data_IF_370901452948
#
_entry.id   IF_370901452948
#
_cell.length_a   1.000
_cell.length_b   1.000
_cell.length_c   1.000
_cell.angle_alpha   90.00
_cell.angle_beta   90.00
_cell.angle_gamma   90.00
#
_symmetry.space_group_name_H-M   'P 1'
#
loop_
_entity.id
_entity.type
_entity.pdbx_description
1 polymer ?
#
# COMPACT_ATOMS: atom_id res chain seq x y z
N UNK A 1 29.33 3.95 -10.37
CA UNK A 1 27.29 4.34 -10.82
C UNK A 1 26.70 4.63 -9.53
N UNK A 2 25.91 5.96 -10.03
CA UNK A 2 25.51 6.73 -8.91
C UNK A 2 24.30 6.13 -8.58
N UNK A 3 23.62 5.93 -7.69
CA UNK A 3 22.18 5.75 -7.91
C UNK A 3 21.39 6.85 -8.09
N UNK A 4 20.47 6.51 -8.67
CA UNK A 4 19.18 7.33 -8.59
C UNK A 4 19.05 8.52 -7.56
N UNK A 5 18.64 9.72 -7.08
CA UNK A 5 17.92 10.48 -6.18
C UNK A 5 16.83 9.65 -5.86
N UNK A 6 17.08 9.09 -4.18
CA UNK A 6 15.83 9.16 -4.31
C UNK A 6 14.93 10.29 -4.04
N UNK A 7 13.51 10.22 -5.25
CA UNK A 7 12.59 10.83 -5.15
C UNK A 7 12.32 11.82 -3.65
N UNK A 8 11.95 12.66 -3.19
CA UNK A 8 11.24 13.42 -2.48
C UNK A 8 9.76 13.07 -2.18
N UNK A 9 9.42 12.27 -3.16
CA UNK A 9 7.77 11.58 -3.60
C UNK A 9 8.44 9.67 -3.30
N UNK A 10 7.42 8.94 -2.74
CA UNK A 10 7.59 7.89 -2.69
C UNK A 10 6.69 7.80 -3.74
N UNK A 11 7.32 6.40 -4.71
CA UNK A 11 7.89 6.32 -6.15
C UNK A 11 6.15 5.70 -6.28
N UNK A 12 5.82 4.79 -5.59
CA UNK A 12 4.70 3.93 -5.24
C UNK A 12 3.35 4.98 -5.25
N UNK A 13 3.77 6.06 -5.21
CA UNK A 13 2.29 7.00 -4.96
C UNK A 13 2.39 7.86 -6.43
N UNK A 14 3.34 7.57 -7.54
CA UNK A 14 2.78 8.11 -8.71
C UNK A 14 1.60 7.51 -9.35
N UNK A 15 1.02 8.24 -10.68
CA UNK A 15 -0.51 8.01 -10.93
C UNK A 15 -0.50 6.47 -11.29
N UNK A 16 0.96 6.16 -12.62
CA UNK A 16 1.12 4.81 -13.15
C UNK A 16 1.69 3.81 -12.51
N UNK A 17 2.26 3.71 -11.24
CA UNK A 17 2.46 2.69 -10.32
C UNK A 17 1.15 2.26 -9.60
N UNK A 18 0.21 3.19 -9.14
CA UNK A 18 -1.16 3.51 -8.07
C UNK A 18 -2.31 2.62 -8.96
N UNK A 19 -1.92 2.25 -10.03
CA UNK A 19 -2.64 2.18 -11.21
C UNK A 19 -2.30 0.74 -11.40
N UNK A 20 -1.35 0.10 -11.31
CA UNK A 20 -0.57 -1.30 -11.13
C UNK A 20 -0.68 -1.80 -9.91
N UNK A 21 -0.82 -1.37 -8.68
CA UNK A 21 -0.51 -2.13 -7.59
C UNK A 21 -1.89 -2.91 -7.22
N UNK A 22 -2.25 -4.03 -7.30
CA UNK A 22 -3.55 -4.41 -6.50
C UNK A 22 -2.77 -5.69 -5.23
N UNK A 23 -4.23 -5.91 -4.58
CA UNK A 23 -4.56 -6.53 -3.37
C UNK A 23 -3.67 -7.92 -3.97
N UNK A 24 -2.76 -8.64 -3.12
CA UNK A 24 -2.33 -9.96 -3.52
C UNK A 24 -2.79 -10.84 -3.48
N UNK A 25 -4.09 -10.89 -2.90
CA UNK A 25 -5.16 -12.09 -2.79
C UNK A 25 -6.30 -12.40 -3.94
N UNK A 26 -6.69 -11.09 -3.85
CA UNK A 26 -8.22 -11.12 -4.51
C UNK A 26 -7.71 -10.55 -5.76
N UNK A 27 -6.86 -9.77 -6.32
CA UNK A 27 -6.27 -8.28 -6.96
C UNK A 27 -7.13 -7.75 -6.72
N UNK A 28 -7.97 -7.15 -6.18
CA UNK A 28 -9.14 -5.94 -5.85
C UNK A 28 -7.88 -4.63 -6.12
N UNK A 29 -8.57 -3.50 -6.30
CA UNK A 29 -7.92 -2.20 -6.29
C UNK A 29 -7.41 -1.82 -4.96
N UNK A 30 -6.62 -0.80 -4.74
CA UNK A 30 -5.91 -0.70 -3.56
C UNK A 30 -6.28 0.82 -3.16
N UNK A 31 -6.75 1.20 -2.35
CA UNK A 31 -6.94 3.03 -1.85
C UNK A 31 -5.98 3.53 -0.58
N UNK A 32 -6.03 4.60 -0.53
CA UNK A 32 -4.95 5.10 0.42
C UNK A 32 -6.16 5.07 1.30
N UNK A 33 -5.29 4.34 2.74
CA UNK A 33 -6.10 4.89 4.42
C UNK A 33 -5.13 5.20 5.20
N UNK A 34 -5.42 5.50 6.37
CA UNK A 34 -4.54 6.20 7.75
C UNK A 34 -4.98 4.55 8.58
N UNK A 35 -4.32 4.46 8.67
CA UNK A 35 -3.90 2.98 10.15
C UNK A 35 -4.06 3.80 11.61
N UNK A 36 -4.41 2.75 12.46
CA UNK A 36 -3.41 3.55 13.32
C UNK A 36 -2.40 3.82 14.19
N UNK A 37 -2.35 5.47 15.13
CA UNK A 37 -0.80 5.91 14.88
C UNK A 37 -0.59 6.37 13.65
N UNK A 38 -1.72 7.15 12.95
CA UNK A 38 -1.22 8.09 11.86
C UNK A 38 -0.34 7.39 10.54
N UNK A 39 -0.47 5.85 10.55
CA UNK A 39 0.46 5.26 9.59
C UNK A 39 -0.34 4.87 8.47
N UNK A 40 0.42 5.51 7.33
CA UNK A 40 -0.34 5.65 5.82
C UNK A 40 -0.12 3.66 5.84
N UNK A 41 -1.53 3.70 5.05
CA UNK A 41 -1.89 2.42 4.61
C UNK A 41 -2.58 1.96 3.21
N UNK A 42 -2.58 1.27 2.60
CA UNK A 42 -3.36 0.61 1.19
C UNK A 42 -4.33 -0.56 1.63
N UNK A 43 -5.58 0.17 1.54
CA UNK A 43 -7.06 -0.97 2.17
C UNK A 43 -7.19 -1.18 0.78
N UNK A 44 -7.54 -2.61 1.10
CA UNK A 44 -7.97 -3.20 -0.09
C UNK A 44 -9.54 -3.03 -0.22
N UNK A 45 -10.15 -3.29 -1.83
CA UNK A 45 -11.48 -1.95 -1.81
C UNK A 45 -12.60 -3.94 -1.67
N UNK A 46 -12.40 -4.96 -1.48
CA UNK A 46 -12.91 -5.79 -1.41
C UNK A 46 -14.16 -6.20 -0.02
N UNK A 47 -15.20 -5.97 -0.51
CA UNK A 47 -16.02 -6.02 0.83
C UNK A 47 -16.02 -6.99 1.88
N UNK A 48 -15.66 -8.73 0.65
CA UNK A 48 -14.83 -9.86 1.53
C UNK A 48 -13.77 -9.92 2.19
N UNK A 49 -12.66 -8.97 1.39
CA UNK A 49 -11.74 -8.95 2.39
C UNK A 49 -11.34 -7.64 2.86
N UNK A 50 -11.57 -7.36 3.93
CA UNK A 50 -11.15 -5.88 4.64
C UNK A 50 -10.09 -6.18 5.64
N UNK A 51 -8.51 -6.30 4.68
CA UNK A 51 -7.39 -5.51 5.00
C UNK A 51 -6.93 -4.53 4.44
N UNK A 52 -5.88 -4.10 5.33
CA UNK A 52 -4.85 -3.07 4.47
C UNK A 52 -3.13 -3.59 5.02
N UNK A 53 -2.57 -2.99 3.65
CA UNK A 53 -1.44 -3.06 3.69
C UNK A 53 -0.66 -2.00 4.71
N UNK A 54 0.35 -2.19 5.46
CA UNK A 54 1.09 -0.75 6.18
C UNK A 54 1.65 -0.12 5.05
N UNK A 55 2.43 1.15 4.85
CA UNK A 55 3.50 1.15 5.03
C UNK A 55 4.65 1.83 5.57
N UNK A 56 5.55 1.38 5.37
CA UNK A 56 7.01 1.18 6.39
C UNK A 56 7.95 1.63 5.64
N UNK A 57 8.39 2.94 6.63
CA UNK A 57 9.88 3.72 5.68
C UNK A 57 9.65 3.44 4.65
N UNK A 58 8.15 4.13 4.18
CA UNK A 58 8.11 4.62 2.85
C UNK A 58 7.77 3.93 1.46
N UNK A 59 7.08 2.43 1.77
CA UNK A 59 7.85 1.24 1.41
C UNK A 59 6.03 0.43 1.93
N UNK A 60 5.17 0.58 0.74
CA UNK A 60 3.92 -0.40 0.81
C UNK A 60 4.48 -2.45 0.86
N UNK A 61 4.23 -2.58 2.30
CA UNK A 61 4.27 -3.88 2.61
C UNK A 61 3.20 -4.77 1.89
N UNK A 62 3.26 -5.33 1.00
CA UNK A 62 1.80 -5.94 0.02
C UNK A 62 2.19 -7.49 0.78
N UNK A 63 2.24 -7.80 1.56
CA UNK A 63 2.38 -9.17 2.44
C UNK A 63 0.94 -9.54 2.72
N UNK A 64 0.46 -10.72 2.73
CA UNK A 64 -0.18 -10.89 3.14
C UNK A 64 -0.54 -11.27 4.91
N UNK A 65 0.55 -11.64 5.36
CA UNK A 65 0.54 -11.79 6.64
C UNK A 65 0.92 -10.53 7.05
N UNK A 66 1.70 -9.54 7.22
CA UNK A 66 1.83 -8.30 7.51
C UNK A 66 0.15 -7.37 7.28
N UNK A 67 -0.64 -7.78 6.55
CA UNK A 67 -2.04 -7.28 6.25
C UNK A 67 -2.71 -7.05 7.81
N UNK A 68 -3.12 -5.54 7.73
CA UNK A 68 -3.63 -5.37 9.15
C UNK A 68 -5.48 -5.34 8.95
N UNK A 69 -6.07 -6.00 9.83
CA UNK A 69 -7.83 -5.63 9.38
C UNK A 69 -8.21 -4.09 9.82
N UNK A 70 -9.28 -4.19 9.08
CA UNK A 70 -10.11 -2.83 8.81
C UNK A 70 -11.32 -3.24 9.43
N UNK A 71 -11.72 -2.94 10.41
CA UNK A 71 -12.95 -2.84 11.16
C UNK A 71 -14.11 -2.73 10.43
#
# INVERSE_FOLDING_TARGET
MAGAPAGSGEPWREEWVRSLLRCPVDHAELRDVALADEVAGLACTDAGHRVAYPVIDGVPVLLVDDAVPLG
#
